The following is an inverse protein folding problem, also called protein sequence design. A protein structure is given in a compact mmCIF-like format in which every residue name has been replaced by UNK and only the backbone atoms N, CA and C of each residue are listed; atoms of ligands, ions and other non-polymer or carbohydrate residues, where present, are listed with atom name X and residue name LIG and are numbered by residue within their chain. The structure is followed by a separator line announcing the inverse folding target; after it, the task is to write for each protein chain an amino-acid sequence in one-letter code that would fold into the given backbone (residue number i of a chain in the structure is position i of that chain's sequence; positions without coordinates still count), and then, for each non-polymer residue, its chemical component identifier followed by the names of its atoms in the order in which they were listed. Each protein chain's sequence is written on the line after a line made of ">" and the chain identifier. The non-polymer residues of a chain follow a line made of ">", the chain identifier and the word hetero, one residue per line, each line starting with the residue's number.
data_IF_011674399335
#
_entry.id   IF_011674399335
#
_cell.length_a   1.000
_cell.length_b   1.000
_cell.length_c   1.000
_cell.angle_alpha   90.00
_cell.angle_beta   90.00
_cell.angle_gamma   90.00
#
_symmetry.space_group_name_H-M   'P 1'
#
loop_
_entity.id
_entity.type
_entity.pdbx_description
1 polymer ?
#
# COMPACT_ATOMS: atom_id res chain seq x y z
N UNK A 1 19.71 50.73 7.06
CA UNK A 1 18.04 50.46 5.92
C UNK A 1 18.49 49.16 5.93
N UNK A 2 17.87 48.36 6.10
CA UNK A 2 17.56 46.74 5.75
C UNK A 2 17.39 46.64 4.26
N UNK A 3 17.73 45.10 3.94
CA UNK A 3 16.96 44.13 2.99
C UNK A 3 17.15 42.95 2.80
N UNK A 4 16.87 41.98 4.41
CA UNK A 4 16.63 40.79 3.86
C UNK A 4 16.48 40.04 2.45
N UNK A 5 16.97 39.62 2.03
CA UNK A 5 15.96 38.20 1.08
C UNK A 5 15.35 37.33 1.58
N UNK A 6 13.99 37.87 1.06
CA UNK A 6 12.91 36.60 1.65
C UNK A 6 12.85 35.56 0.52
N UNK A 7 13.53 34.33 1.06
CA UNK A 7 13.06 33.63 -0.19
C UNK A 7 11.71 33.08 -0.23
N UNK A 8 10.57 33.21 -0.61
CA UNK A 8 9.28 32.93 -1.27
C UNK A 8 9.48 31.30 -1.19
N UNK A 9 9.44 30.36 -0.11
CA UNK A 9 8.98 29.20 -0.23
C UNK A 9 7.60 28.72 -1.05
N UNK A 10 7.90 28.31 -2.39
CA UNK A 10 6.60 27.76 -3.07
C UNK A 10 5.92 26.80 -2.08
N UNK A 11 5.20 26.91 -1.67
CA UNK A 11 4.29 25.87 -0.89
C UNK A 11 3.47 25.03 -2.57
N UNK A 12 3.78 24.06 -2.69
CA UNK A 12 3.49 23.58 -3.46
C UNK A 12 1.58 22.96 -2.53
N UNK A 13 0.90 23.61 -2.81
CA UNK A 13 -0.64 23.54 -2.96
C UNK A 13 -0.88 22.02 -3.32
N UNK A 14 -0.63 20.94 -3.74
CA UNK A 14 -1.26 19.89 -4.04
C UNK A 14 -2.70 20.13 -4.00
N UNK A 15 -3.86 20.77 -4.82
CA UNK A 15 -4.87 20.85 -4.59
C UNK A 15 -5.88 19.29 -5.17
N UNK A 16 -6.33 19.06 -4.09
CA UNK A 16 -7.31 17.80 -4.02
C UNK A 16 -8.69 18.30 -5.38
N UNK A 17 -8.05 17.62 -6.61
CA UNK A 17 -9.06 17.75 -7.87
C UNK A 17 -9.94 16.54 -7.79
N UNK A 18 -11.08 16.55 -7.57
CA UNK A 18 -12.14 15.99 -8.30
C UNK A 18 -12.61 15.76 -9.47
N UNK A 19 -12.13 15.34 -10.27
CA UNK A 19 -12.36 15.15 -11.80
C UNK A 19 -13.07 13.96 -11.78
N UNK A 20 -14.34 13.33 -11.97
CA UNK A 20 -15.31 13.19 -12.26
C UNK A 20 -15.13 12.81 -14.21
N UNK A 21 -14.27 12.19 -14.41
CA UNK A 21 -14.79 12.08 -16.22
C UNK A 21 -14.79 10.43 -16.18
N UNK A 22 -16.35 10.13 -16.53
CA UNK A 22 -16.42 8.97 -16.46
C UNK A 22 -15.77 8.15 -17.59
N UNK A 23 -14.95 7.22 -17.93
CA UNK A 23 -14.44 5.84 -18.46
C UNK A 23 -13.61 6.28 -19.25
N UNK A 24 -12.06 5.81 -18.66
CA UNK A 24 -11.91 4.45 -19.69
C UNK A 24 -12.06 3.35 -18.65
N UNK A 25 -12.61 2.36 -18.15
CA UNK A 25 -12.53 1.40 -17.57
C UNK A 25 -13.39 0.09 -18.47
N UNK A 26 -13.33 0.51 -19.82
CA UNK A 26 -14.00 -0.73 -20.05
C UNK A 26 -13.35 -1.28 -21.41
N UNK A 27 -11.70 -0.88 -21.42
CA UNK A 27 -11.03 -1.65 -22.79
C UNK A 27 -10.23 -2.53 -21.55
N UNK A 28 -10.51 -2.62 -20.30
CA UNK A 28 -9.25 -3.80 -19.64
C UNK A 28 -10.72 -5.34 -19.47
N UNK A 29 -11.78 -4.60 -19.34
CA UNK A 29 -12.99 -5.41 -18.71
C UNK A 29 -13.05 -6.84 -20.33
N UNK A 30 -12.76 -5.66 -21.27
CA UNK A 30 -12.84 -6.48 -22.74
C UNK A 30 -12.11 -7.67 -22.98
N UNK A 31 -10.82 -7.38 -22.50
CA UNK A 31 -9.48 -8.18 -23.11
C UNK A 31 -9.97 -9.73 -21.55
N UNK A 32 -10.17 -9.24 -20.32
CA UNK A 32 -10.47 -10.34 -19.93
C UNK A 32 -11.74 -11.43 -19.90
N UNK A 33 -12.94 -10.56 -20.65
CA UNK A 33 -13.86 -11.36 -21.10
C UNK A 33 -13.81 -12.61 -22.52
N UNK A 34 -12.67 -11.95 -23.26
CA UNK A 34 -12.63 -12.82 -24.54
C UNK A 34 -11.55 -14.24 -23.52
N UNK A 35 -10.88 -13.91 -22.51
CA UNK A 35 -9.50 -15.07 -22.16
C UNK A 35 -11.03 -16.31 -21.37
N UNK A 36 -11.90 -15.41 -21.22
CA UNK A 36 -12.80 -16.29 -20.19
C UNK A 36 -13.74 -16.99 -21.11
N UNK A 37 -13.57 -17.34 -22.93
CA UNK A 37 -14.52 -18.02 -23.34
C UNK A 37 -13.89 -19.01 -24.40
N UNK A 38 -12.38 -19.23 -24.23
CA UNK A 38 -11.82 -20.16 -24.98
C UNK A 38 -10.93 -21.16 -23.86
N UNK A 39 -11.82 -22.13 -22.87
CA UNK A 39 -11.15 -23.53 -22.38
C UNK A 39 -13.16 -23.98 -22.68
N UNK A 40 -13.73 -24.83 -23.69
CA UNK A 40 -14.65 -26.09 -23.59
C UNK A 40 -14.05 -27.25 -22.97
N UNK A 41 -14.64 -27.65 -21.84
CA UNK A 41 -14.73 -28.87 -21.54
C UNK A 41 -13.21 -30.10 -21.31
N UNK A 42 -12.54 -30.45 -20.60
CA UNK A 42 -12.99 -31.82 -20.31
C UNK A 42 -12.99 -31.69 -18.14
N UNK A 43 -14.41 -32.96 -18.27
CA UNK A 43 -14.58 -32.87 -16.90
C UNK A 43 -13.75 -33.36 -15.85
N UNK A 44 -13.75 -32.15 -15.04
CA UNK A 44 -13.14 -32.49 -13.43
C UNK A 44 -13.86 -31.70 -12.89
N UNK A 45 -14.60 -31.83 -11.55
CA UNK A 45 -15.04 -30.84 -10.48
C UNK A 45 -13.73 -30.54 -9.81
N UNK A 46 -13.21 -29.01 -10.46
CA UNK A 46 -12.17 -28.22 -10.01
C UNK A 46 -12.95 -27.46 -9.20
N UNK A 47 -13.24 -27.40 -7.68
CA UNK A 47 -13.62 -26.54 -6.68
C UNK A 47 -12.69 -25.25 -6.79
N UNK A 48 -13.01 -24.28 -7.47
CA UNK A 48 -11.96 -22.90 -8.01
C UNK A 48 -12.34 -22.27 -6.16
N UNK A 49 -11.21 -22.93 -5.20
CA UNK A 49 -11.25 -21.46 -3.92
C UNK A 49 -10.85 -20.53 -4.62
N UNK A 50 -12.00 -19.94 -4.56
CA UNK A 50 -12.27 -18.16 -4.28
C UNK A 50 -10.92 -17.68 -3.76
N UNK A 51 -10.16 -17.18 -4.60
CA UNK A 51 -8.57 -16.67 -3.72
C UNK A 51 -8.88 -15.02 -3.33
N UNK A 52 -9.51 -15.40 -1.69
CA UNK A 52 -10.00 -13.69 -0.67
C UNK A 52 -8.31 -13.35 -0.90
N UNK A 53 -9.18 -12.34 -1.83
CA UNK A 53 -8.23 -11.05 -1.53
C UNK A 53 -7.96 -10.40 0.20
N UNK A 54 -6.78 -10.12 1.03
CA UNK A 54 -6.79 -9.39 2.23
C UNK A 54 -7.34 -8.58 1.48
N UNK A 55 -7.87 -7.69 3.18
CA UNK A 55 -8.39 -6.25 2.98
C UNK A 55 -7.20 -5.47 3.76
N UNK A 56 -6.34 -5.83 3.50
CA UNK A 56 -5.10 -5.06 3.69
C UNK A 56 -3.77 -5.52 3.25
N UNK A 57 -2.96 -4.65 2.64
CA UNK A 57 -1.84 -5.11 1.47
C UNK A 57 -0.39 -4.31 1.95
N UNK A 58 0.91 -4.92 2.24
CA UNK A 58 1.89 -4.17 1.92
C UNK A 58 2.06 -4.30 0.21
N UNK A 59 2.49 -2.48 -0.24
CA UNK A 59 2.57 -2.48 -1.32
C UNK A 59 3.53 -1.88 -1.96
N UNK A 60 4.70 -1.46 -0.78
CA UNK A 60 5.47 -0.99 -1.21
C UNK A 60 6.90 -1.40 -0.10
N UNK A 61 7.97 -1.93 0.00
CA UNK A 61 8.96 -1.99 1.21
C UNK A 61 10.22 -1.13 0.54
N UNK A 62 11.37 -0.53 1.71
CA UNK A 62 12.56 -0.23 0.98
C UNK A 62 12.93 -0.47 2.28
N UNK A 63 13.58 -1.67 2.66
CA UNK A 63 14.65 -1.97 3.72
C UNK A 63 15.87 -1.53 3.50
N UNK A 64 16.90 -0.96 4.34
CA UNK A 64 18.01 -1.28 4.18
C UNK A 64 18.60 -0.27 3.90
N UNK A 65 17.82 0.93 3.65
CA UNK A 65 17.95 2.76 2.55
C UNK A 65 19.75 3.04 3.21
N UNK A 66 19.42 4.52 2.69
CA UNK A 66 21.02 4.98 2.67
C UNK A 66 20.78 5.40 3.68
N UNK A 67 22.30 4.74 4.69
CA UNK A 67 22.33 5.71 5.90
C UNK A 67 22.54 7.01 6.03
N UNK A 68 22.22 7.98 6.79
CA UNK A 68 22.58 9.30 7.10
C UNK A 68 22.21 9.31 8.51
N UNK A 69 23.19 10.16 9.32
CA UNK A 69 23.43 9.95 10.94
C UNK A 69 23.58 8.42 11.45
N UNK A 70 24.22 7.29 11.00
CA UNK A 70 24.35 6.11 11.19
C UNK A 70 23.09 5.43 10.96
N UNK A 71 21.87 5.87 10.50
CA UNK A 71 20.50 5.54 10.53
C UNK A 71 19.81 5.37 9.46
N UNK A 72 19.10 4.41 8.95
CA UNK A 72 18.52 3.77 7.43
C UNK A 72 17.74 5.21 7.55
N UNK A 73 17.87 6.17 6.37
CA UNK A 73 17.17 7.46 6.43
C UNK A 73 16.12 7.65 5.29
N UNK A 74 15.90 6.14 4.79
CA UNK A 74 14.60 6.56 4.06
C UNK A 74 13.88 4.89 3.87
N UNK A 75 13.99 3.92 5.04
CA UNK A 75 13.65 2.93 5.09
C UNK A 75 12.03 3.25 5.47
N UNK A 76 11.02 2.48 4.69
CA UNK A 76 9.34 2.28 4.91
C UNK A 76 8.70 1.14 4.91
N UNK A 77 7.68 1.12 4.82
CA UNK A 77 6.81 -0.12 5.04
C UNK A 77 5.11 0.50 4.48
N UNK A 78 4.63 0.45 3.48
CA UNK A 78 3.64 0.91 2.39
C UNK A 78 2.19 0.13 3.20
N UNK A 79 1.38 0.31 4.10
CA UNK A 79 0.08 -0.59 3.85
C UNK A 79 -0.71 0.03 3.31
N UNK A 80 -1.44 -0.42 2.53
CA UNK A 80 -2.84 -0.26 1.55
C UNK A 80 -3.97 -0.90 1.88
N UNK A 81 -5.27 0.02 2.01
CA UNK A 81 -6.38 -0.67 2.97
C UNK A 81 -6.96 -1.15 1.09
N UNK A 82 -6.94 -2.19 0.78
CA UNK A 82 -7.80 -2.92 -0.38
C UNK A 82 -9.42 -3.29 -0.17
N UNK A 83 -9.79 -2.85 1.22
CA UNK A 83 -11.24 -2.93 1.59
C UNK A 83 -12.02 -1.64 0.64
N UNK A 84 -13.78 -1.67 0.83
CA UNK A 84 -13.97 -0.78 0.30
C UNK A 84 -14.95 -0.20 1.77
N UNK A 85 -14.27 -0.30 3.10
CA UNK A 85 -14.35 0.28 4.77
C UNK A 85 -13.16 0.72 5.09
N UNK A 86 -13.64 1.55 5.88
CA UNK A 86 -12.35 2.43 7.00
C UNK A 86 -12.30 1.17 7.93
N UNK A 87 -10.79 1.11 7.94
CA UNK A 87 -10.21 -0.15 8.74
C UNK A 87 -9.07 0.74 9.92
N UNK A 88 -9.36 0.46 11.51
CA UNK A 88 -8.69 0.72 12.23
C UNK A 88 -7.62 0.24 12.30
N UNK A 89 -6.19 0.11 12.71
CA UNK A 89 -5.46 -0.47 12.73
C UNK A 89 -4.84 -0.34 14.45
N UNK A 90 -5.65 0.01 15.31
CA UNK A 90 -5.08 0.33 16.90
C UNK A 90 -4.80 -1.41 17.43
N UNK A 91 -4.92 -2.58 16.75
CA UNK A 91 -5.37 -3.67 16.95
C UNK A 91 -3.70 -4.49 16.63
N UNK A 92 -2.92 -3.84 15.55
CA UNK A 92 -2.57 -4.15 14.55
C UNK A 92 -0.75 -3.93 14.87
N UNK A 93 0.38 -4.73 14.49
CA UNK A 93 1.75 -4.51 14.61
C UNK A 93 2.25 -5.14 13.39
N UNK A 94 3.45 -4.33 13.40
CA UNK A 94 4.12 -4.44 11.91
C UNK A 94 5.30 -5.60 12.48
N UNK A 95 5.22 -6.56 12.12
CA UNK A 95 6.79 -7.49 12.43
C UNK A 95 7.86 -7.89 11.31
N UNK A 96 8.32 -7.37 11.47
CA UNK A 96 9.94 -7.62 10.46
C UNK A 96 10.93 -8.66 10.22
N UNK A 97 10.83 -9.85 9.41
CA UNK A 97 11.49 -10.64 9.65
C UNK A 97 13.35 -10.24 9.55
N UNK A 98 14.36 -11.04 10.23
CA UNK A 98 15.54 -10.35 9.67
C UNK A 98 16.16 -12.02 9.14
N UNK A 99 16.12 -12.21 7.94
CA UNK A 99 16.74 -13.66 7.16
C UNK A 99 17.65 -14.33 7.77
N UNK A 100 18.84 -13.37 7.98
CA UNK A 100 20.38 -13.54 8.50
C UNK A 100 20.32 -14.03 9.85
N UNK A 101 19.13 -13.81 10.45
CA UNK A 101 18.44 -14.15 12.08
C UNK A 101 17.99 -15.89 12.04
N UNK A 102 17.91 -16.24 10.46
CA UNK A 102 16.52 -17.52 10.34
C UNK A 102 14.99 -17.06 10.51
N UNK A 103 14.39 -18.12 10.02
CA UNK A 103 12.78 -18.37 9.66
C UNK A 103 12.22 -17.60 11.51
N UNK A 104 13.01 -17.71 12.63
CA UNK A 104 12.18 -17.35 13.61
C UNK A 104 12.82 -15.87 14.26
N UNK A 105 13.00 -14.94 13.24
CA UNK A 105 13.53 -13.98 13.78
C UNK A 105 13.11 -12.34 13.56
N UNK A 106 11.59 -12.74 13.86
CA UNK A 106 10.12 -11.62 13.41
C UNK A 106 10.75 -10.82 14.66
N UNK A 107 11.11 -9.30 14.37
CA UNK A 107 11.20 -8.52 14.91
C UNK A 107 9.94 -7.31 15.12
N UNK A 108 8.95 -7.25 16.04
CA UNK A 108 7.76 -6.11 16.23
C UNK A 108 8.93 -4.46 15.95
N UNK A 109 8.35 -4.30 14.91
CA UNK A 109 8.75 -3.04 14.24
C UNK A 109 8.03 -1.89 14.36
N UNK A 110 6.85 -2.48 14.00
CA UNK A 110 5.87 -0.79 14.55
C UNK A 110 4.36 -1.71 15.63
N UNK A 111 4.82 -1.19 16.72
CA UNK A 111 3.62 -1.35 17.75
C UNK A 111 2.20 -0.40 17.55
N UNK A 112 1.27 -0.53 16.47
CA UNK A 112 0.31 0.43 15.96
C UNK A 112 -1.03 0.60 17.17
N UNK A 113 -0.17 1.74 18.54
CA UNK A 113 -1.16 1.24 19.53
C UNK A 113 -2.20 2.94 19.62
N UNK A 114 -2.43 3.64 18.48
CA UNK A 114 -2.90 4.56 18.60
C UNK A 114 -4.12 3.95 17.22
N UNK A 115 -5.21 5.15 17.43
CA UNK A 115 -6.74 5.21 16.46
C UNK A 115 -6.30 5.69 14.83
N UNK A 116 -4.82 4.67 14.19
CA UNK A 116 -4.44 4.87 12.71
C UNK A 116 -5.84 4.24 12.20
N UNK A 117 -6.61 5.12 11.15
CA UNK A 117 -7.89 5.14 10.68
C UNK A 117 -7.11 4.92 8.92
N UNK A 118 -7.32 4.20 8.27
CA UNK A 118 -7.09 3.95 6.28
C UNK A 118 -8.47 3.69 6.22
N UNK A 119 -8.72 5.04 5.47
CA UNK A 119 -9.66 5.16 4.74
C UNK A 119 -9.71 3.94 2.95
N UNK A 120 -10.80 3.51 2.81
CA UNK A 120 -11.01 2.77 1.65
C UNK A 120 -10.07 3.36 0.25
N UNK A 121 -9.24 2.31 -0.24
CA UNK A 121 -8.20 2.29 -1.32
C UNK A 121 -7.73 3.60 -0.90
N UNK A 122 -6.89 3.97 0.30
CA UNK A 122 -5.94 4.68 0.91
C UNK A 122 -4.51 4.01 1.34
N UNK A 123 -3.62 4.73 1.44
CA UNK A 123 -2.34 3.84 2.28
C UNK A 123 -2.01 4.57 2.88
N UNK A 124 -0.78 4.06 4.09
CA UNK A 124 -0.50 4.74 5.37
C UNK A 124 0.88 4.01 4.95
N UNK A 125 2.15 5.37 5.53
CA UNK A 125 3.79 4.84 5.13
C UNK A 125 4.36 4.52 6.66
N UNK A 126 4.96 4.05 7.30
CA UNK A 126 5.70 3.67 8.33
C UNK A 126 7.46 3.57 7.81
N UNK A 127 8.00 4.53 9.01
CA UNK A 127 9.04 4.32 8.73
C UNK A 127 9.88 5.40 9.77
#
# INVERSE_FOLDING_TARGET
>A
MIRKKLYKSKLLSLGLTTLMLAKPMEVMAASTKTLLATEYIAEENVKINEIQIPELLITEILPDSKNVNGSDAYEFIEVYNNSDVELNLNDYKLYYNYPDNGDASDTLWVDINKDIKIQPKATIVFG
#
